data_IF_956911511547
#
_entry.id   IF_956911511547
#
_cell.length_a   1.000
_cell.length_b   1.000
_cell.length_c   1.000
_cell.angle_alpha   90.00
_cell.angle_beta   90.00
_cell.angle_gamma   90.00
#
_symmetry.space_group_name_H-M   'P 1'
#
loop_
_entity.id
_entity.type
_entity.pdbx_description
1 polymer ?
#
# COMPACT_ATOMS: atom_id res chain seq x y z
N UNK A 1 -31.25 -13.51 54.17
CA UNK A 1 -29.40 -13.43 54.03
C UNK A 1 -29.61 -13.49 52.54
N UNK A 2 -29.57 -12.58 51.65
CA UNK A 2 -28.94 -13.41 50.08
C UNK A 2 -27.94 -13.51 50.11
N UNK A 3 -27.50 -14.86 49.79
CA UNK A 3 -26.01 -14.99 49.18
C UNK A 3 -25.59 -14.24 47.49
N UNK A 4 -25.05 -12.99 47.63
CA UNK A 4 -24.28 -13.06 46.47
C UNK A 4 -23.47 -13.95 45.45
N UNK A 5 -23.48 -14.52 44.64
CA UNK A 5 -22.72 -14.95 44.08
C UNK A 5 -22.40 -15.10 42.46
N UNK A 6 -21.97 -14.25 41.73
CA UNK A 6 -21.25 -13.98 40.57
C UNK A 6 -21.47 -14.13 39.34
N UNK A 7 -21.66 -12.87 38.51
CA UNK A 7 -21.86 -12.51 37.19
C UNK A 7 -20.41 -13.77 36.79
N UNK A 8 -21.09 -14.37 35.55
CA UNK A 8 -19.47 -14.65 35.21
C UNK A 8 -18.76 -13.89 34.23
N UNK A 9 -17.55 -12.74 34.40
CA UNK A 9 -17.04 -12.00 33.57
C UNK A 9 -16.99 -12.68 32.73
N UNK A 10 -17.34 -12.28 31.24
CA UNK A 10 -17.47 -12.79 30.21
C UNK A 10 -16.07 -11.87 29.60
N UNK A 11 -15.17 -13.05 28.91
CA UNK A 11 -14.48 -12.73 28.60
C UNK A 11 -14.31 -12.35 27.32
N UNK A 12 -14.13 -11.04 26.93
CA UNK A 12 -14.37 -10.72 25.76
C UNK A 12 -13.69 -11.34 24.49
N UNK A 13 -14.58 -11.76 23.55
CA UNK A 13 -13.73 -12.35 22.30
C UNK A 13 -13.44 -11.37 21.49
N UNK A 14 -13.02 -10.12 21.58
CA UNK A 14 -13.21 -8.67 20.82
C UNK A 14 -11.64 -8.94 20.08
N UNK A 15 -10.71 -9.48 19.92
CA UNK A 15 -9.18 -9.06 20.11
C UNK A 15 -8.71 -9.77 19.24
N UNK A 16 -8.91 -10.83 18.38
CA UNK A 16 -7.90 -11.21 17.26
C UNK A 16 -8.63 -11.45 15.59
N UNK A 17 -10.06 -11.26 15.58
CA UNK A 17 -11.11 -10.83 14.28
C UNK A 17 -10.65 -9.43 14.39
N UNK A 18 -10.93 -8.79 15.16
CA UNK A 18 -10.63 -7.14 14.74
C UNK A 18 -9.41 -6.44 14.65
N UNK A 19 -8.24 -7.22 15.19
CA UNK A 19 -7.10 -7.04 15.30
C UNK A 19 -6.32 -7.29 13.23
N UNK A 20 -7.40 -8.46 12.40
CA UNK A 20 -6.56 -8.56 11.50
C UNK A 20 -7.85 -7.95 10.19
N UNK A 21 -9.02 -7.54 10.01
CA UNK A 21 -9.08 -6.60 10.00
C UNK A 21 -8.19 -4.80 9.76
N UNK A 22 -8.23 -4.53 11.04
CA UNK A 22 -7.04 -3.74 11.07
C UNK A 22 -6.23 -3.76 10.06
N UNK A 23 -5.40 -4.33 9.82
CA UNK A 23 -4.05 -4.20 9.86
C UNK A 23 -4.70 -4.67 7.86
N UNK A 24 -5.87 -5.30 7.38
CA UNK A 24 -6.00 -4.96 5.92
C UNK A 24 -6.84 -3.56 6.01
N UNK A 25 -7.04 -2.96 6.44
CA UNK A 25 -7.71 -1.53 6.75
C UNK A 25 -6.57 -0.72 6.17
N UNK A 26 -5.45 -0.95 7.25
CA UNK A 26 -4.25 0.21 6.88
C UNK A 26 -3.51 -0.07 5.44
N UNK A 27 -3.33 -1.64 5.28
CA UNK A 27 -2.55 -1.90 4.10
C UNK A 27 -3.68 -1.27 2.77
N UNK A 28 -4.83 -1.35 3.23
CA UNK A 28 -6.00 -0.85 1.63
C UNK A 28 -5.65 0.61 1.82
N UNK A 29 -5.24 1.41 2.89
CA UNK A 29 -5.57 2.84 2.62
C UNK A 29 -4.00 3.29 2.44
N UNK A 30 -3.23 2.53 3.09
CA UNK A 30 -1.65 3.16 2.14
C UNK A 30 -1.66 2.86 0.41
N UNK A 31 -2.26 1.98 0.37
CA UNK A 31 -2.70 1.71 -1.69
C UNK A 31 -3.24 2.78 -2.20
N UNK A 32 -4.34 3.34 -1.69
CA UNK A 32 -4.84 3.79 -2.11
C UNK A 32 -4.81 5.96 -1.90
N UNK A 33 -4.11 5.72 -0.52
CA UNK A 33 -3.07 7.05 -0.30
C UNK A 33 -2.37 7.49 -1.43
N UNK A 34 -1.71 6.19 -1.69
CA UNK A 34 0.02 6.17 -2.53
C UNK A 34 -0.89 6.92 -3.71
N UNK A 35 -1.68 5.95 -4.60
CA UNK A 35 -2.51 5.86 -5.35
C UNK A 35 -2.80 7.57 -5.47
N UNK A 36 -3.36 7.98 -4.91
CA UNK A 36 -4.00 9.31 -4.98
C UNK A 36 -2.94 10.41 -4.99
N UNK A 37 -1.30 10.17 -3.81
CA UNK A 37 -0.13 10.90 -4.41
C UNK A 37 0.26 10.89 -5.96
N UNK A 38 0.46 9.42 -6.49
CA UNK A 38 0.52 9.45 -7.98
C UNK A 38 -0.28 9.98 -8.59
N UNK A 39 -1.69 10.01 -8.74
CA UNK A 39 -2.51 11.12 -9.41
C UNK A 39 -2.40 12.04 -9.39
N UNK A 40 -2.15 12.85 -8.27
CA UNK A 40 -1.28 14.84 -8.22
C UNK A 40 0.10 14.62 -9.07
N UNK A 41 1.04 13.52 -8.92
CA UNK A 41 2.35 13.75 -9.65
C UNK A 41 1.69 13.99 -11.28
N UNK A 42 1.53 12.80 -11.22
CA UNK A 42 0.94 12.97 -13.12
C UNK A 42 0.11 13.42 -13.81
N UNK A 43 -0.82 14.86 -12.77
CA UNK A 43 -1.28 16.13 -13.16
C UNK A 43 -0.72 17.01 -12.94
N UNK A 44 0.46 17.37 -11.99
CA UNK A 44 1.71 18.18 -12.08
C UNK A 44 2.34 18.03 -13.46
N UNK A 45 2.91 16.67 -13.44
CA UNK A 45 3.61 16.70 -14.92
C UNK A 45 2.78 16.97 -16.10
N UNK A 46 1.62 16.57 -16.19
CA UNK A 46 0.61 16.97 -17.29
C UNK A 46 0.37 18.56 -17.26
N UNK A 47 0.45 19.30 -16.25
CA UNK A 47 0.35 20.38 -16.79
C UNK A 47 1.94 21.33 -16.79
N UNK A 48 2.93 20.60 -16.14
CA UNK A 48 4.56 21.01 -16.87
C UNK A 48 4.67 21.12 -18.09
N UNK A 49 4.49 19.48 -19.19
CA UNK A 49 4.25 19.57 -20.38
C UNK A 49 3.69 20.78 -20.99
N UNK A 50 2.57 21.30 -20.68
CA UNK A 50 1.23 21.74 -21.22
C UNK A 50 2.19 23.77 -20.77
N UNK A 51 2.43 23.52 -20.45
CA UNK A 51 2.87 25.13 -19.72
C UNK A 51 4.71 25.16 -19.07
N UNK A 52 5.52 24.92 -19.84
CA UNK A 52 6.70 25.21 -19.60
C UNK A 52 7.27 26.24 -19.08
N UNK A 53 8.02 26.44 -17.50
CA UNK A 53 8.21 27.80 -16.69
C UNK A 53 9.48 28.12 -17.94
N UNK A 54 9.95 29.19 -17.90
CA UNK A 54 11.03 29.87 -18.24
C UNK A 54 12.01 29.77 -17.89
N UNK A 55 12.98 28.74 -18.54
CA UNK A 55 14.00 28.27 -17.40
C UNK A 55 14.17 26.91 -16.72
N UNK A 56 12.58 26.22 -16.84
CA UNK A 56 12.99 24.65 -16.81
C UNK A 56 12.64 24.27 -17.97
N UNK A 57 13.73 23.33 -18.56
CA UNK A 57 13.79 22.50 -19.40
C UNK A 57 13.99 20.97 -18.50
N UNK A 58 12.61 20.54 -19.33
CA UNK A 58 11.82 19.35 -18.57
C UNK A 58 13.43 18.22 -19.29
N UNK A 59 13.97 17.42 -18.36
CA UNK A 59 14.64 16.92 -18.55
C UNK A 59 13.92 15.41 -18.86
N UNK A 60 12.81 15.50 -19.01
CA UNK A 60 12.04 14.62 -19.39
C UNK A 60 11.31 13.78 -20.39
N UNK A 61 11.34 12.32 -19.91
CA UNK A 61 10.67 11.60 -21.94
C UNK A 61 9.64 11.18 -20.95
N UNK A 62 8.19 11.21 -22.15
CA UNK A 62 6.84 10.89 -21.93
C UNK A 62 6.89 8.97 -21.48
N UNK A 63 7.83 8.64 -21.26
CA UNK A 63 8.02 7.38 -20.89
C UNK A 63 7.92 7.00 -19.06
N UNK A 64 8.96 8.63 -18.59
CA UNK A 64 8.47 9.08 -17.18
C UNK A 64 7.17 8.97 -16.88
N UNK A 65 5.78 9.57 -17.42
CA UNK A 65 4.45 9.56 -16.90
C UNK A 65 4.00 8.37 -16.60
N UNK A 66 3.89 7.63 -18.07
CA UNK A 66 3.50 6.44 -18.07
C UNK A 66 4.29 5.37 -17.52
N UNK A 67 5.62 5.27 -16.20
CA UNK A 67 5.60 4.63 -15.56
C UNK A 67 4.83 4.83 -14.03
N UNK A 68 4.47 6.22 -13.88
CA UNK A 68 3.84 6.61 -12.81
C UNK A 68 2.24 6.07 -12.94
N UNK A 69 1.79 6.23 -14.09
CA UNK A 69 0.56 6.24 -14.63
C UNK A 69 0.25 4.33 -14.40
N UNK A 70 1.13 4.11 -15.29
CA UNK A 70 1.64 2.20 -14.73
C UNK A 70 1.36 1.99 -13.20
N UNK A 71 1.74 2.83 -12.09
CA UNK A 71 2.06 2.16 -11.04
C UNK A 71 0.99 2.94 -9.87
N UNK A 72 0.53 3.65 -10.73
CA UNK A 72 -0.90 4.61 -10.24
C UNK A 72 -1.76 3.05 -10.13
N UNK A 73 -2.14 2.68 -11.49
CA UNK A 73 -2.95 1.45 -12.28
C UNK A 73 -3.08 0.49 -11.41
N UNK A 74 -1.59 0.09 -10.67
CA UNK A 74 -1.58 -0.93 -10.09
C UNK A 74 -1.84 -0.56 -8.93
N UNK A 75 -1.12 0.35 -8.02
CA UNK A 75 -1.53 0.93 -6.32
C UNK A 75 -3.34 0.94 -6.83
N UNK A 76 -3.92 1.36 -7.53
CA UNK A 76 -5.89 1.16 -6.88
C UNK A 76 -6.12 -0.33 -7.18
N UNK A 77 -5.24 -1.04 -8.33
CA UNK A 77 -5.86 -2.60 -8.40
C UNK A 77 -5.57 -3.52 -7.12
N UNK A 78 -4.39 -3.24 -6.41
CA UNK A 78 -4.17 -3.63 -5.01
C UNK A 78 -4.82 -3.13 -4.59
N UNK A 79 -5.34 -1.91 -3.85
CA UNK A 79 -6.33 -1.11 -3.13
C UNK A 79 -7.67 -1.67 -3.21
N UNK A 80 -7.99 -1.43 -4.18
CA UNK A 80 -9.40 -2.31 -5.02
C UNK A 80 -9.63 -3.60 -4.33
N UNK A 81 -8.53 -5.03 -5.00
CA UNK A 81 -8.29 -6.04 -4.76
C UNK A 81 -9.00 -6.29 -2.98
N UNK A 82 -8.17 -5.75 -2.43
CA UNK A 82 -8.12 -5.44 -0.73
C UNK A 82 -9.20 -4.83 -0.27
N UNK A 83 -10.19 -3.80 -0.67
CA UNK A 83 -11.17 -3.33 -0.59
C UNK A 83 -12.18 -4.49 -0.25
N UNK A 84 -12.56 -5.18 -1.55
CA UNK A 84 -13.05 -6.41 -2.13
C UNK A 84 -13.11 -7.28 -0.75
N UNK A 85 -11.83 -7.97 -0.61
CA UNK A 85 -11.79 -8.42 0.49
C UNK A 85 -12.11 -7.95 1.67
N UNK A 86 -11.93 -6.82 2.21
CA UNK A 86 -12.23 -5.90 3.53
C UNK A 86 -13.99 -6.26 3.65
N UNK A 87 -14.66 -5.47 2.49
CA UNK A 87 -16.61 -5.71 2.69
C UNK A 87 -17.01 -7.28 2.22
N UNK A 88 -16.20 -7.85 1.88
CA UNK A 88 -17.01 -9.54 1.71
C UNK A 88 -16.79 -9.58 2.95
N UNK A 89 -18.32 -10.86 3.43
CA UNK A 89 -19.46 -11.17 4.66
C UNK A 89 -18.38 -12.33 5.08
N UNK A 90 -17.78 -13.22 4.57
CA UNK A 90 -17.05 -14.51 4.37
C UNK A 90 -15.91 -14.64 4.53
N UNK A 91 -14.92 -14.06 5.41
CA UNK A 91 -13.16 -14.31 4.77
C UNK A 91 -12.36 -15.47 5.63
N UNK A 92 -12.23 -16.17 4.29
CA UNK A 92 -11.79 -16.99 4.82
C UNK A 92 -10.41 -17.13 4.77
N UNK A 93 -9.50 -16.99 6.19
CA UNK A 93 -8.19 -17.23 6.25
C UNK A 93 -7.19 -17.37 5.45
N UNK A 94 -7.36 -18.27 4.70
CA UNK A 94 -6.57 -18.77 3.84
C UNK A 94 -6.48 -17.99 2.02
N UNK A 95 -7.85 -18.13 2.30
CA UNK A 95 -7.73 -17.02 0.72
C UNK A 95 -7.08 -15.25 1.36
N UNK A 96 -7.71 -14.59 2.33
CA UNK A 96 -6.73 -13.71 3.17
C UNK A 96 -5.31 -13.29 3.31
N UNK A 97 -5.10 -14.84 3.32
CA UNK A 97 -3.30 -14.60 3.77
C UNK A 97 -2.83 -14.82 2.26
N UNK A 98 -3.40 -15.59 1.50
CA UNK A 98 -3.03 -15.95 -0.27
C UNK A 98 -3.31 -14.54 -1.19
N UNK A 99 -3.70 -14.05 -0.66
CA UNK A 99 -4.01 -12.17 -1.40
C UNK A 99 -3.05 -11.76 -0.80
N UNK A 100 -2.92 -11.47 0.16
CA UNK A 100 -2.41 -10.35 1.28
C UNK A 100 -0.61 -10.69 0.38
N UNK A 101 0.02 -12.37 0.69
CA UNK A 101 1.04 -12.41 0.53
C UNK A 101 1.15 -12.09 -1.07
N UNK A 102 0.63 -12.26 -1.99
CA UNK A 102 0.50 -12.20 -3.02
C UNK A 102 0.75 -10.66 -3.96
N UNK A 103 -0.23 -9.98 -3.11
CA UNK A 103 0.09 -8.33 -3.47
C UNK A 103 1.59 -8.15 -2.61
N UNK A 104 1.98 -8.59 -1.33
CA UNK A 104 2.73 -7.86 -0.54
C UNK A 104 4.50 -8.23 -1.49
N UNK A 105 4.52 -9.32 -2.31
CA UNK A 105 5.55 -9.77 -2.64
C UNK A 105 5.70 -8.99 -4.21
N UNK A 106 4.70 -8.78 -5.32
CA UNK A 106 4.23 -8.23 -5.94
C UNK A 106 4.98 -6.83 -5.93
N UNK A 107 3.99 -6.45 -4.56
CA UNK A 107 4.93 -4.69 -4.35
C UNK A 107 6.19 -4.61 -4.44
N UNK A 108 6.34 -5.75 -3.64
CA UNK A 108 8.21 -5.80 -2.86
C UNK A 108 9.14 -5.56 -3.88
N UNK A 109 8.43 -6.33 -4.91
CA UNK A 109 9.49 -6.46 -6.21
C UNK A 109 9.17 -5.29 -6.99
N UNK A 110 8.25 -5.09 -7.17
CA UNK A 110 7.97 -3.37 -7.84
C UNK A 110 8.93 -2.70 -7.31
N UNK A 111 8.48 -2.06 -5.77
CA UNK A 111 9.70 -0.96 -5.39
C UNK A 111 10.88 -0.97 -5.77
N UNK A 112 11.15 -3.01 -5.40
CA UNK A 112 12.74 -2.76 -6.02
C UNK A 112 13.17 -2.28 -7.35
N UNK A 113 12.37 -3.11 -7.82
CA UNK A 113 12.57 -2.67 -9.63
C UNK A 113 12.89 -1.15 -10.02
N UNK A 114 11.54 -0.64 -9.49
CA UNK A 114 11.45 0.85 -9.69
C UNK A 114 12.00 1.73 -8.79
N UNK A 115 12.68 1.69 -7.66
CA UNK A 115 13.52 2.47 -6.99
C UNK A 115 14.64 2.24 -5.75
N UNK A 116 15.26 0.62 -6.14
CA UNK A 116 16.21 0.69 -5.48
C UNK A 116 17.30 -0.22 -6.51
N UNK A 117 17.04 -0.69 -7.89
CA UNK A 117 17.95 -1.19 -9.20
C UNK A 117 18.58 -0.27 -9.70
N UNK A 118 19.69 -0.13 -9.11
CA UNK A 118 20.80 0.96 -9.76
C UNK A 118 21.38 0.18 -10.61
N UNK A 119 21.40 -0.56 -11.65
CA UNK A 119 22.36 -1.06 -13.27
C UNK A 119 22.16 -0.78 -14.07
N UNK A 120 23.04 0.86 -14.73
CA UNK A 120 23.69 0.88 -15.49
C UNK A 120 22.71 1.42 -16.67
N UNK A 121 22.88 3.00 -16.89
CA UNK A 121 22.30 3.55 -17.86
C UNK A 121 20.81 3.46 -18.14
N UNK A 122 20.19 2.94 -18.02
CA UNK A 122 18.58 2.53 -18.01
C UNK A 122 17.84 2.36 -16.75
N UNK A 123 18.42 3.40 -16.16
CA UNK A 123 17.22 4.03 -14.94
C UNK A 123 16.09 4.22 -15.64
N UNK A 124 14.99 3.30 -15.21
CA UNK A 124 13.95 3.93 -15.52
C UNK A 124 13.17 4.67 -14.10
N UNK A 125 13.91 4.21 -13.24
CA UNK A 125 13.53 5.60 -12.33
C UNK A 125 13.61 6.72 -12.70
N UNK A 126 12.60 7.48 -12.65
CA UNK A 126 12.47 9.07 -12.82
C UNK A 126 12.83 9.61 -11.30
N UNK A 127 14.46 10.00 -11.55
CA UNK A 127 14.97 10.87 -10.55
C UNK A 127 14.14 12.61 -10.82
N UNK A 128 12.39 12.63 -10.94
CA UNK A 128 11.78 13.73 -11.24
C UNK A 128 12.76 14.29 -10.38
N UNK A 129 13.59 15.39 -10.81
CA UNK A 129 14.26 16.18 -10.01
C UNK A 129 15.13 15.19 -9.23
N UNK A 130 16.71 15.80 -8.98
CA UNK A 130 17.72 15.68 -7.88
C UNK A 130 16.93 17.11 -7.52
N UNK A 131 16.22 17.88 -7.20
CA UNK A 131 15.72 19.47 -6.81
C UNK A 131 14.25 19.74 -6.72
N UNK A 132 13.11 19.44 -7.00
CA UNK A 132 12.49 20.18 -7.29
C UNK A 132 10.80 19.20 -6.52
N UNK A 133 11.25 18.49 -5.95
CA UNK A 133 9.79 17.78 -5.06
C UNK A 133 10.42 16.70 -3.81
N UNK A 134 10.96 17.93 -2.80
CA UNK A 134 11.78 16.82 -2.05
C UNK A 134 10.59 16.60 -1.07
N UNK A 135 8.69 16.58 -1.40
CA UNK A 135 7.73 15.92 -0.96
C UNK A 135 7.36 14.27 -1.32
N UNK A 136 7.67 14.50 -2.42
CA UNK A 136 7.45 13.49 -3.34
C UNK A 136 8.39 12.23 -3.24
N UNK A 137 9.75 12.53 -2.58
CA UNK A 137 11.36 11.93 -2.01
C UNK A 137 10.48 11.07 -0.79
N UNK A 138 10.47 12.22 0.37
CA UNK A 138 9.68 12.03 1.42
C UNK A 138 8.42 10.96 1.39
N UNK A 139 7.46 11.23 0.57
CA UNK A 139 6.11 10.40 0.40
C UNK A 139 6.51 8.87 0.35
N UNK A 140 7.70 8.59 -1.14
CA UNK A 140 8.00 7.47 -0.91
C UNK A 140 8.90 6.43 -0.19
N UNK A 141 9.67 7.40 0.48
CA UNK A 141 10.12 6.55 1.80
C UNK A 141 9.33 6.35 2.83
N UNK A 142 8.25 6.91 2.96
CA UNK A 142 7.22 6.65 4.15
C UNK A 142 6.62 5.85 3.41
N UNK A 143 5.77 5.73 2.55
CA UNK A 143 4.49 5.11 2.50
C UNK A 143 5.16 3.69 1.80
N UNK A 144 5.82 3.32 0.81
CA UNK A 144 6.04 2.02 -0.08
C UNK A 144 7.01 1.05 1.39
N UNK A 145 7.50 1.27 2.16
CA UNK A 145 7.90 0.54 3.43
C UNK A 145 6.45 0.05 3.99
N UNK A 146 5.51 1.15 4.25
CA UNK A 146 4.19 1.03 4.81
C UNK A 146 3.71 0.05 4.12
N UNK A 147 2.76 0.22 2.94
CA UNK A 147 2.65 -0.74 2.18
C UNK A 147 2.86 -2.27 2.20
N UNK A 148 4.57 -2.48 2.50
CA UNK A 148 5.05 -4.09 2.19
C UNK A 148 4.72 -4.63 4.22
N UNK A 149 5.02 -3.43 5.08
CA UNK A 149 5.02 -3.65 6.52
C UNK A 149 3.45 -3.89 6.92
N UNK A 150 2.45 -3.60 6.14
CA UNK A 150 1.27 -3.39 6.86
C UNK A 150 0.11 -4.86 6.42
N UNK A 151 1.03 -5.15 4.86
CA UNK A 151 0.57 -6.95 4.34
C UNK A 151 1.10 -7.77 5.26
N UNK A 152 2.69 -7.53 5.61
CA UNK A 152 3.12 -8.40 6.63
C UNK A 152 2.63 -8.51 8.10
N UNK A 153 1.83 -7.42 8.77
CA UNK A 153 1.24 -7.04 9.76
C UNK A 153 0.04 -7.86 9.65
N UNK A 154 -0.75 -7.64 8.57
CA UNK A 154 -2.06 -8.82 8.08
C UNK A 154 -2.00 -10.13 8.02
N UNK A 155 -0.85 -10.69 7.30
CA UNK A 155 -0.62 -12.00 7.04
C UNK A 155 -0.46 -12.83 8.46
N UNK A 156 0.49 -11.92 9.16
CA UNK A 156 0.99 -12.54 10.26
C UNK A 156 -0.06 -12.57 11.43
N UNK A 157 -0.75 -11.58 11.84
CA UNK A 157 -2.55 -11.78 12.31
C UNK A 157 -3.52 -12.21 11.99
N UNK A 158 -3.22 -12.92 10.78
CA UNK A 158 -4.66 -14.10 10.05
C UNK A 158 -3.75 -15.28 10.37
N UNK A 159 -2.66 -15.49 10.19
CA UNK A 159 -2.22 -16.64 10.56
C UNK A 159 -1.97 -17.16 11.65
N UNK A 160 -1.88 -16.42 12.91
CA UNK A 160 -1.69 -16.70 14.07
C UNK A 160 -3.09 -16.73 14.53
N UNK A 161 -4.45 -16.19 14.20
CA UNK A 161 -5.40 -16.21 14.17
C UNK A 161 -6.31 -17.50 14.18
N UNK A 162 -5.87 -18.00 12.54
CA UNK A 162 -6.22 -19.53 12.04
C UNK A 162 -5.47 -20.67 13.24
N UNK A 163 -4.78 -20.56 13.57
CA UNK A 163 -3.86 -21.34 14.11
C UNK A 163 -4.76 -21.45 15.81
N UNK A 164 -5.95 -20.67 16.27
CA UNK A 164 -6.35 -20.74 17.01
C UNK A 164 -7.51 -21.41 17.39
N UNK A 165 -8.29 -21.59 15.40
CA UNK A 165 -9.71 -21.83 15.44
C UNK A 165 -9.41 -23.28 15.58
N UNK A 166 -8.39 -23.66 14.88
CA UNK A 166 -8.53 -25.78 15.06
C UNK A 166 -7.42 -26.08 16.34
#
# INVERSE_FOLDING_TARGET
>A
MPEETNHPISSNPVTTANAGGTWLAISMAAYFFYAFFLLIECLDFSALLHSPEPGFHATYDIMNVLFYVIDLIICLSFGLILMVIYFATEKKPATVIFTVITITLLRAGLIYYLYMFEEGSYQIAPFIYKKANEMSGIVRIMVLPVQVLAGLGCILRYATAAKKTQ
#
